data_IF_945961245052
#
_entry.id   IF_945961245052
#
_cell.length_a   1.000
_cell.length_b   1.000
_cell.length_c   1.000
_cell.angle_alpha   90.00
_cell.angle_beta   90.00
_cell.angle_gamma   90.00
#
_symmetry.space_group_name_H-M   'P 1'
#
loop_
_entity.id
_entity.type
_entity.pdbx_description
1 polymer ?
#
# COMPACT_ATOMS: atom_id res chain seq x y z
N UNK A 1 21.65 -0.56 9.01
CA UNK A 1 22.80 -1.15 8.25
C UNK A 1 23.09 -2.32 9.42
N UNK A 2 22.98 -3.48 9.12
CA UNK A 2 23.35 -4.52 10.09
C UNK A 2 24.54 -4.56 10.58
N UNK A 3 24.94 -5.04 11.26
CA UNK A 3 26.60 -4.88 12.01
C UNK A 3 27.47 -6.16 12.05
N UNK A 4 28.69 -5.82 11.59
CA UNK A 4 29.57 -6.78 11.47
C UNK A 4 30.38 -7.47 13.00
N UNK A 5 28.97 -8.09 13.13
CA UNK A 5 29.19 -8.73 15.01
C UNK A 5 28.77 -10.30 14.64
N UNK A 6 29.15 -11.36 15.22
CA UNK A 6 28.43 -12.55 15.32
C UNK A 6 27.05 -12.67 15.98
N UNK A 7 25.94 -13.00 15.58
CA UNK A 7 24.83 -13.31 16.07
C UNK A 7 23.79 -14.13 15.40
N UNK A 8 22.70 -13.75 15.48
CA UNK A 8 21.25 -14.94 15.52
C UNK A 8 19.59 -13.95 14.81
N UNK A 9 19.51 -14.40 13.39
CA UNK A 9 18.52 -13.45 12.30
C UNK A 9 17.52 -14.09 12.38
N UNK A 10 16.43 -14.04 11.55
CA UNK A 10 14.92 -13.80 11.08
C UNK A 10 15.22 -13.43 10.32
N UNK A 11 15.37 -13.76 9.03
CA UNK A 11 14.68 -13.00 7.50
C UNK A 11 13.30 -13.22 7.65
N UNK A 12 12.45 -11.67 7.48
CA UNK A 12 11.07 -11.52 7.38
C UNK A 12 11.01 -11.24 5.73
N UNK A 13 9.63 -12.14 5.09
CA UNK A 13 10.01 -11.91 3.92
C UNK A 13 8.40 -12.10 3.77
N UNK A 14 7.96 -11.92 2.51
CA UNK A 14 6.62 -11.56 1.58
C UNK A 14 6.22 -12.43 0.59
N UNK A 15 5.73 -13.39 0.87
CA UNK A 15 5.72 -13.98 -0.68
C UNK A 15 4.03 -13.55 -1.12
N UNK A 16 3.77 -12.60 -2.23
CA UNK A 16 2.74 -12.03 -2.74
C UNK A 16 1.53 -13.14 -3.26
N UNK A 17 2.29 -13.98 -4.09
CA UNK A 17 1.26 -14.86 -4.63
C UNK A 17 1.48 -16.38 -4.65
N UNK A 18 0.60 -17.22 -4.72
CA UNK A 18 0.98 -18.24 -4.10
C UNK A 18 1.53 -19.02 -5.22
N UNK A 19 2.77 -19.72 -4.90
CA UNK A 19 3.93 -20.12 -5.60
C UNK A 19 4.34 -21.69 -5.23
N UNK A 20 4.88 -22.58 -7.12
CA UNK A 20 5.42 -23.35 -6.50
C UNK A 20 7.10 -23.37 -6.24
N UNK A 21 7.43 -23.72 -5.59
CA UNK A 21 9.44 -23.66 -4.91
C UNK A 21 9.77 -24.97 -5.26
N UNK A 22 10.90 -24.97 -6.33
CA UNK A 22 12.20 -25.83 -6.06
C UNK A 22 12.90 -25.87 -4.87
N UNK A 23 13.04 -26.89 -4.10
CA UNK A 23 14.37 -26.59 -3.04
C UNK A 23 15.47 -27.60 -3.09
N UNK A 24 16.55 -27.98 -4.15
CA UNK A 24 17.24 -28.61 -4.57
C UNK A 24 16.55 -29.93 -4.06
N UNK A 25 17.22 -30.88 -3.49
CA UNK A 25 17.43 -31.67 -3.10
C UNK A 25 16.10 -32.25 -2.01
N UNK A 26 15.15 -31.53 -1.16
CA UNK A 26 14.28 -31.17 -0.28
C UNK A 26 12.62 -31.78 -1.23
N UNK A 27 12.74 -31.21 -2.53
CA UNK A 27 11.83 -31.20 -3.75
C UNK A 27 10.69 -30.02 -3.74
N UNK A 28 9.72 -30.30 -4.34
CA UNK A 28 8.84 -29.00 -4.48
C UNK A 28 7.82 -28.89 -3.84
N UNK A 29 7.92 -27.82 -3.32
CA UNK A 29 6.01 -27.41 -2.55
C UNK A 29 5.69 -25.81 -2.73
N UNK A 30 4.60 -26.28 -2.69
CA UNK A 30 3.16 -25.40 -3.02
C UNK A 30 3.33 -24.03 -1.87
N UNK A 31 3.98 -23.29 -1.91
CA UNK A 31 3.74 -22.26 -0.77
C UNK A 31 2.77 -21.34 -1.18
N UNK A 32 1.82 -21.12 -0.10
CA UNK A 32 0.27 -19.76 0.24
C UNK A 32 1.04 -18.30 0.14
N UNK A 33 0.49 -17.50 -0.87
CA UNK A 33 1.18 -16.19 0.05
C UNK A 33 0.53 -15.85 0.71
N UNK A 34 1.72 -15.23 1.67
CA UNK A 34 1.63 -14.86 2.86
C UNK A 34 2.94 -14.15 3.68
N UNK A 35 3.01 -14.31 4.79
CA UNK A 35 4.41 -13.92 4.97
C UNK A 35 5.00 -14.91 5.99
N UNK A 36 6.62 -14.95 5.27
CA UNK A 36 7.14 -16.45 5.97
C UNK A 36 8.05 -15.35 6.81
N UNK A 37 8.44 -16.29 7.96
CA UNK A 37 9.76 -15.78 8.90
C UNK A 37 11.34 -17.59 8.87
N UNK A 38 11.91 -17.03 8.60
CA UNK A 38 13.73 -17.95 8.12
C UNK A 38 14.09 -17.52 9.13
N UNK A 39 14.83 -18.67 10.14
CA UNK A 39 15.45 -18.20 11.14
C UNK A 39 16.54 -18.85 10.94
N UNK A 40 18.12 -18.29 11.55
CA UNK A 40 19.52 -18.81 11.11
C UNK A 40 20.75 -17.64 12.23
N UNK A 41 21.84 -18.51 11.83
CA UNK A 41 23.12 -17.91 12.79
C UNK A 41 23.81 -17.35 11.44
N UNK A 42 24.40 -15.95 11.83
CA UNK A 42 25.67 -15.90 11.52
C UNK A 42 26.73 -15.87 12.30
N UNK A 43 27.24 -16.70 12.78
CA UNK A 43 28.74 -16.67 13.74
C UNK A 43 30.04 -17.20 13.09
N UNK A 44 29.90 -16.97 11.98
CA UNK A 44 31.63 -17.23 10.77
C UNK A 44 31.76 -15.57 11.06
N UNK A 45 32.96 -15.81 9.78
CA UNK A 45 33.73 -14.47 9.76
C UNK A 45 32.92 -13.44 8.96
N UNK A 46 32.78 -12.09 9.49
CA UNK A 46 31.82 -10.69 9.08
C UNK A 46 30.46 -10.94 9.65
N UNK A 47 30.19 -11.82 10.47
CA UNK A 47 29.15 -12.02 11.62
C UNK A 47 27.26 -11.48 10.57
N UNK A 48 26.69 -10.95 11.25
CA UNK A 48 25.12 -10.90 10.24
C UNK A 48 25.48 -10.33 9.31
N UNK A 49 26.40 -8.59 9.20
CA UNK A 49 26.33 -8.48 7.30
C UNK A 49 27.02 -9.06 6.85
N UNK A 50 27.90 -9.75 6.86
CA UNK A 50 28.60 -10.63 5.65
C UNK A 50 27.35 -12.01 5.51
N UNK A 51 26.78 -12.81 6.56
CA UNK A 51 25.70 -13.78 6.09
C UNK A 51 24.76 -13.04 5.60
N UNK A 52 24.01 -12.33 6.18
CA UNK A 52 22.47 -11.88 5.60
C UNK A 52 23.07 -10.76 4.37
N UNK A 53 23.93 -10.34 4.12
CA UNK A 53 24.12 -9.49 2.96
C UNK A 53 24.24 -10.81 2.00
N UNK A 54 24.95 -12.03 2.08
CA UNK A 54 24.52 -12.90 0.99
C UNK A 54 23.23 -13.47 1.27
N UNK A 55 22.49 -13.10 2.07
CA UNK A 55 20.86 -13.76 1.32
C UNK A 55 19.98 -12.54 0.33
N UNK A 56 20.94 -11.34 0.48
CA UNK A 56 20.07 -10.21 -0.03
C UNK A 56 20.60 -9.87 -1.38
N UNK A 57 22.27 -10.70 -1.65
CA UNK A 57 22.76 -10.59 -2.96
C UNK A 57 21.22 -11.37 -3.87
N UNK A 58 21.15 -10.66 -5.08
CA UNK A 58 20.40 -10.89 -6.47
C UNK A 58 21.29 -11.93 -7.06
N UNK A 59 22.49 -12.10 -7.58
CA UNK A 59 23.24 -12.89 -8.16
C UNK A 59 23.99 -13.73 -7.36
N UNK A 60 23.87 -15.55 -7.28
CA UNK A 60 24.15 -15.92 -6.34
C UNK A 60 24.25 -17.17 -6.79
N UNK A 61 25.48 -18.39 -6.48
CA UNK A 61 24.67 -19.43 -6.66
C UNK A 61 24.36 -20.25 -5.46
N UNK A 62 22.62 -21.04 -5.74
CA UNK A 62 21.67 -21.26 -4.58
C UNK A 62 22.70 -22.06 -4.01
N UNK A 63 22.89 -21.98 -2.29
CA UNK A 63 23.38 -23.17 -1.82
C UNK A 63 22.71 -23.67 -0.75
N UNK A 64 21.81 -22.42 0.23
CA UNK A 64 20.68 -22.93 1.46
C UNK A 64 19.67 -22.94 0.92
N UNK A 65 18.87 -23.96 1.59
CA UNK A 65 17.08 -23.79 1.11
C UNK A 65 16.61 -22.57 1.03
N UNK A 66 16.92 -21.66 2.09
CA UNK A 66 16.33 -19.99 2.37
C UNK A 66 16.79 -19.17 0.86
N UNK A 67 18.14 -19.94 -0.16
CA UNK A 67 18.11 -19.30 -1.02
C UNK A 67 17.40 -19.43 -2.75
N UNK A 68 16.68 -20.65 -2.64
CA UNK A 68 15.59 -20.82 -3.48
C UNK A 68 14.15 -19.73 -2.80
N UNK A 69 13.63 -19.72 -1.83
CA UNK A 69 12.80 -19.26 -0.91
C UNK A 69 12.91 -17.39 -1.69
N UNK A 70 14.00 -16.90 -1.37
CA UNK A 70 14.61 -15.73 -2.03
C UNK A 70 14.56 -15.18 -2.69
N UNK A 71 14.55 -16.35 -4.10
CA UNK A 71 14.27 -15.65 -5.28
C UNK A 71 13.35 -15.74 -5.93
N UNK A 72 12.10 -15.81 -4.98
CA UNK A 72 10.49 -15.93 -5.28
C UNK A 72 9.99 -14.62 -4.24
N UNK A 73 10.21 -15.00 -3.00
CA UNK A 73 10.37 -14.21 -1.71
C UNK A 73 11.47 -13.01 -1.72
N UNK A 74 10.62 -12.03 -1.63
CA UNK A 74 11.77 -10.56 -1.37
C UNK A 74 12.03 -10.73 0.44
N UNK A 75 13.14 -10.42 0.87
CA UNK A 75 13.35 -9.65 2.40
C UNK A 75 12.64 -8.63 2.55
N UNK A 76 11.98 -8.16 3.17
CA UNK A 76 10.79 -7.08 4.10
C UNK A 76 11.53 -6.50 5.26
N UNK A 77 12.01 -7.58 5.90
CA UNK A 77 12.98 -7.27 7.07
C UNK A 77 13.92 -7.61 7.88
N UNK A 78 14.89 -7.64 8.69
CA UNK A 78 15.63 -8.28 9.06
C UNK A 78 15.38 -8.23 10.87
N UNK A 79 15.01 -8.82 11.33
CA UNK A 79 14.80 -9.15 13.28
C UNK A 79 16.40 -9.57 13.17
N UNK A 80 17.24 -9.38 13.78
CA UNK A 80 18.18 -10.06 14.80
C UNK A 80 18.98 -9.40 16.62
N UNK A 81 19.85 -10.17 16.69
CA UNK A 81 20.06 -9.97 17.86
C UNK A 81 21.72 -10.46 17.70
N UNK A 82 22.59 -9.60 18.05
CA UNK A 82 24.29 -9.85 18.74
C UNK A 82 24.68 -10.76 19.49
N UNK A 83 25.37 -11.44 19.70
CA UNK A 83 26.06 -12.49 20.29
C UNK A 83 26.60 -13.49 19.87
N UNK A 84 27.45 -14.41 20.49
CA UNK A 84 28.42 -15.56 19.78
C UNK A 84 27.16 -16.40 19.95
N UNK A 85 26.29 -16.39 21.09
CA UNK A 85 24.96 -17.74 21.55
C UNK A 85 24.48 -18.25 20.20
N UNK A 86 24.21 -19.47 20.36
CA UNK A 86 23.44 -20.32 19.41
C UNK A 86 22.14 -20.24 19.62
N UNK A 87 21.55 -19.34 18.91
CA UNK A 87 19.89 -18.52 19.61
C UNK A 87 19.22 -19.20 18.30
N UNK A 88 19.41 -20.09 17.47
CA UNK A 88 18.60 -20.35 15.83
C UNK A 88 17.53 -21.35 16.64
N UNK A 89 18.19 -22.29 17.27
CA UNK A 89 16.86 -23.13 17.53
C UNK A 89 15.78 -22.77 18.46
N UNK A 90 16.15 -22.46 19.41
CA UNK A 90 15.05 -21.33 20.55
C UNK A 90 14.46 -20.64 20.05
N UNK A 91 14.53 -19.51 18.63
CA UNK A 91 13.58 -18.70 17.89
C UNK A 91 12.74 -20.18 17.23
N UNK A 92 13.51 -20.32 16.90
CA UNK A 92 12.39 -21.76 15.87
C UNK A 92 11.11 -22.46 16.40
N UNK A 93 11.97 -22.64 17.94
CA UNK A 93 11.06 -23.29 18.77
C UNK A 93 9.80 -22.25 19.31
N UNK A 94 10.23 -21.37 19.66
CA UNK A 94 9.45 -20.17 19.87
C UNK A 94 8.61 -19.84 19.01
N UNK A 95 8.94 -19.90 17.48
CA UNK A 95 7.75 -19.45 16.45
C UNK A 95 7.05 -20.67 16.11
N UNK A 96 7.86 -21.96 16.34
CA UNK A 96 6.60 -23.08 16.23
C UNK A 96 5.75 -23.60 16.94
N UNK A 97 5.91 -22.73 18.60
CA UNK A 97 4.69 -22.91 19.71
C UNK A 97 3.77 -21.71 19.53
N UNK A 98 4.06 -20.17 18.67
CA UNK A 98 2.92 -19.30 18.19
C UNK A 98 1.66 -19.86 17.42
N UNK A 99 0.37 -19.45 18.11
CA UNK A 99 -1.04 -19.63 17.45
C UNK A 99 -0.59 -19.44 16.04
N UNK A 100 -1.11 -19.57 15.01
CA UNK A 100 -1.34 -19.27 13.82
C UNK A 100 0.02 -19.49 12.79
N UNK A 101 1.14 -20.19 13.42
CA UNK A 101 2.28 -20.50 12.74
C UNK A 101 1.93 -22.11 12.18
N UNK A 102 2.61 -22.00 10.90
CA UNK A 102 2.25 -23.12 10.11
C UNK A 102 3.59 -23.88 9.65
N UNK A 103 4.18 -24.65 9.51
CA UNK A 103 5.10 -24.92 8.60
C UNK A 103 4.92 -25.66 7.14
N UNK A 104 5.75 -25.04 6.37
CA UNK A 104 5.03 -25.07 5.04
C UNK A 104 5.79 -25.86 4.32
N UNK A 105 7.32 -26.47 5.08
CA UNK A 105 8.28 -27.08 4.52
C UNK A 105 8.89 -27.88 5.50
N UNK A 106 9.03 -29.40 5.95
CA UNK A 106 9.40 -30.18 7.05
C UNK A 106 11.06 -30.22 6.79
N UNK A 107 11.60 -29.58 7.77
CA UNK A 107 13.32 -30.06 7.83
C UNK A 107 14.04 -28.93 6.95
N UNK A 108 13.23 -27.69 6.83
CA UNK A 108 13.75 -26.35 5.51
C UNK A 108 14.22 -25.83 7.10
N UNK A 109 16.09 -25.26 6.40
CA UNK A 109 17.20 -25.46 7.19
C UNK A 109 17.05 -25.58 8.42
N UNK A 110 16.84 -26.74 8.64
CA UNK A 110 17.38 -27.72 9.80
C UNK A 110 18.23 -29.15 9.83
N UNK A 111 18.98 -29.10 8.93
CA UNK A 111 20.05 -30.04 8.16
C UNK A 111 20.51 -30.41 9.23
N UNK A 112 21.31 -29.28 10.44
CA UNK A 112 22.45 -29.41 11.37
C UNK A 112 21.93 -29.96 12.40
N UNK A 113 20.62 -29.82 12.42
CA UNK A 113 19.56 -29.46 13.88
C UNK A 113 18.71 -30.62 14.17
N UNK A 114 17.48 -30.88 15.58
CA UNK A 114 16.65 -31.38 15.63
C UNK A 114 15.49 -30.55 15.61
N UNK A 115 15.60 -29.34 14.87
CA UNK A 115 14.22 -28.53 14.51
C UNK A 115 13.36 -28.96 13.71
N UNK A 116 12.14 -29.25 13.90
CA UNK A 116 11.10 -29.68 12.53
C UNK A 116 11.07 -28.76 11.53
N UNK A 117 11.54 -27.44 11.41
CA UNK A 117 11.65 -26.40 10.50
C UNK A 117 12.30 -25.02 11.05
N UNK A 118 13.40 -24.40 10.25
CA UNK A 118 13.59 -23.28 10.46
C UNK A 118 12.62 -21.75 9.83
N UNK A 119 11.68 -22.56 8.93
CA UNK A 119 10.92 -21.44 8.21
C UNK A 119 8.99 -21.78 8.60
N UNK A 120 8.93 -20.59 8.67
CA UNK A 120 7.49 -20.79 9.20
C UNK A 120 6.65 -19.55 8.43
N UNK A 121 5.21 -19.89 8.35
CA UNK A 121 4.32 -19.16 7.37
C UNK A 121 3.03 -18.54 8.69
N UNK A 122 2.81 -17.56 8.36
CA UNK A 122 2.09 -16.45 8.96
C UNK A 122 0.91 -16.03 7.97
N UNK A 123 -0.26 -16.41 8.26
CA UNK A 123 -1.52 -15.45 7.34
C UNK A 123 -1.16 -13.49 7.17
N UNK A 124 -1.10 -13.46 8.81
CA UNK A 124 -0.74 -11.91 9.04
C UNK A 124 0.69 -11.24 9.20
N UNK A 125 1.39 -10.01 9.06
CA UNK A 125 2.29 -9.81 9.11
C UNK A 125 2.66 -9.78 10.72
N UNK A 126 3.70 -11.24 10.86
CA UNK A 126 4.13 -11.33 11.87
C UNK A 126 5.28 -9.94 12.81
N UNK A 127 5.17 -9.45 14.10
CA UNK A 127 6.20 -8.82 14.59
C UNK A 127 7.30 -9.51 15.38
N UNK A 128 8.26 -8.64 15.49
CA UNK A 128 9.49 -8.85 16.39
C UNK A 128 9.28 -9.45 17.36
N UNK A 129 8.32 -9.05 18.63
CA UNK A 129 7.93 -9.93 19.79
C UNK A 129 7.30 -10.92 19.81
N UNK A 130 7.33 -11.83 18.36
CA UNK A 130 7.37 -13.74 18.61
C UNK A 130 8.73 -13.95 19.21
N UNK A 131 9.93 -13.32 19.21
CA UNK A 131 11.43 -13.56 19.64
C UNK A 131 11.74 -12.80 20.63
N UNK A 132 10.95 -11.55 21.40
CA UNK A 132 11.55 -11.24 22.23
C UNK A 132 11.94 -12.13 23.48
N UNK A 133 10.88 -12.88 24.01
CA UNK A 133 10.90 -13.70 25.24
C UNK A 133 11.97 -14.90 24.61
N UNK A 134 12.62 -15.40 23.06
CA UNK A 134 13.07 -16.18 23.43
C UNK A 134 14.53 -15.34 23.09
N UNK A 135 14.66 -14.41 22.93
CA UNK A 135 15.93 -13.86 22.46
C UNK A 135 16.74 -13.62 23.73
N UNK A 136 15.91 -13.20 24.53
CA UNK A 136 16.77 -13.20 26.12
C UNK A 136 18.10 -11.68 26.07
N UNK A 137 18.04 -11.47 24.84
CA UNK A 137 18.81 -9.78 24.62
C UNK A 137 17.85 -9.22 23.95
N UNK A 138 18.02 -7.84 23.32
CA UNK A 138 17.46 -6.81 22.68
C UNK A 138 17.61 -7.42 21.58
N UNK A 139 16.39 -7.11 20.80
CA UNK A 139 16.04 -7.27 19.20
C UNK A 139 16.35 -6.09 18.56
N UNK A 140 17.22 -6.32 17.44
CA UNK A 140 16.84 -5.01 16.66
C UNK A 140 15.76 -5.78 15.61
N UNK A 141 15.76 -4.27 14.51
CA UNK A 141 14.74 -5.07 12.85
C UNK A 141 15.70 -3.63 12.36
N UNK A 142 16.22 -4.48 11.15
CA UNK A 142 16.60 -3.60 9.56
C UNK A 142 15.32 -3.80 9.21
N UNK A 143 15.22 -2.90 8.49
CA UNK A 143 14.32 -2.68 7.18
C UNK A 143 14.80 -3.08 5.83
N UNK A 144 14.93 -4.11 4.97
CA UNK A 144 15.07 -4.05 3.43
C UNK A 144 14.42 -2.90 2.94
N UNK A 145 14.46 -2.19 2.26
CA UNK A 145 13.36 -1.36 1.14
C UNK A 145 13.80 -3.05 0.03
N UNK A 146 12.55 -3.20 -0.41
CA UNK A 146 12.16 -3.92 -1.89
C UNK A 146 12.72 -3.38 -2.52
N UNK A 147 13.43 -4.13 -3.27
CA UNK A 147 13.94 -3.97 -4.75
C UNK A 147 13.80 -3.01 -5.85
N UNK A 148 12.10 -3.46 -5.73
CA UNK A 148 10.97 -2.54 -6.38
C UNK A 148 10.88 -0.68 -6.15
N UNK A 149 11.20 -0.74 -4.99
CA UNK A 149 11.24 0.47 -3.95
C UNK A 149 12.60 1.32 -4.69
N UNK A 150 13.45 1.11 -4.68
CA UNK A 150 14.75 1.50 -5.10
C UNK A 150 15.27 1.83 -6.70
N UNK A 151 14.63 0.62 -7.88
CA UNK A 151 14.24 1.28 -9.05
C UNK A 151 13.67 2.41 -9.18
N UNK A 152 12.55 2.20 -8.56
CA UNK A 152 11.63 3.49 -8.14
C UNK A 152 12.03 4.88 -7.94
N UNK A 153 12.88 5.04 -6.99
CA UNK A 153 13.24 6.47 -6.70
C UNK A 153 14.43 6.73 -7.57
N UNK A 154 15.48 5.77 -8.20
CA UNK A 154 16.74 5.95 -9.51
C UNK A 154 15.35 6.39 -10.88
N UNK A 155 14.74 5.80 -10.71
CA UNK A 155 13.20 6.15 -12.25
C UNK A 155 13.39 8.04 -11.93
N UNK A 156 12.70 7.85 -11.05
CA UNK A 156 12.43 9.51 -10.41
C UNK A 156 13.36 10.60 -10.33
N UNK A 157 14.64 9.83 -9.74
CA UNK A 157 15.94 10.67 -10.12
C UNK A 157 16.33 10.85 -11.15
N UNK A 158 16.40 9.45 -12.30
CA UNK A 158 16.28 9.91 -13.76
C UNK A 158 15.67 10.57 -14.75
N UNK A 159 14.47 11.06 -14.25
CA UNK A 159 13.12 12.27 -14.92
C UNK A 159 12.62 11.10 -16.03
N UNK A 160 12.51 9.62 -16.24
CA UNK A 160 12.18 9.10 -17.03
C UNK A 160 10.89 9.03 -16.72
N UNK A 161 9.36 9.63 -16.85
CA UNK A 161 8.24 9.27 -16.00
C UNK A 161 7.53 7.77 -16.64
N UNK A 162 8.13 7.72 -17.91
CA UNK A 162 7.57 6.02 -18.52
C UNK A 162 8.18 4.64 -17.47
N UNK A 163 9.16 4.99 -17.49
CA UNK A 163 10.01 4.27 -16.72
C UNK A 163 9.47 4.14 -15.26
N UNK A 164 9.31 5.32 -14.54
CA UNK A 164 8.61 5.63 -13.55
C UNK A 164 7.39 5.45 -13.31
N UNK A 165 6.81 5.04 -13.95
CA UNK A 165 5.15 4.27 -14.24
C UNK A 165 5.15 2.64 -13.83
N UNK A 166 6.34 2.29 -14.60
CA UNK A 166 6.62 1.06 -14.38
C UNK A 166 7.07 0.59 -12.88
N UNK A 167 7.80 1.52 -12.67
CA UNK A 167 8.61 1.01 -11.17
C UNK A 167 6.99 1.28 -10.02
N UNK A 168 6.28 2.44 -10.52
CA UNK A 168 5.21 2.61 -9.56
C UNK A 168 4.52 1.57 -8.86
N UNK A 169 4.42 0.95 -10.55
CA UNK A 169 3.28 -0.61 -10.72
C UNK A 169 3.70 -1.06 -9.82
N UNK A 170 5.50 -1.73 -10.06
CA UNK A 170 6.07 -2.52 -9.44
C UNK A 170 6.19 -2.53 -8.09
N UNK A 171 6.39 -0.87 -7.17
CA UNK A 171 6.06 -1.07 -6.01
C UNK A 171 4.53 -0.96 -5.58
N UNK A 172 3.57 -0.76 -6.22
CA UNK A 172 1.87 -1.18 -6.06
C UNK A 172 2.38 -2.72 -6.32
N UNK A 173 2.71 -3.31 -6.25
CA UNK A 173 2.59 -5.08 -6.08
C UNK A 173 3.53 -5.76 -4.61
N UNK A 174 3.97 -4.64 -4.75
CA UNK A 174 4.64 -4.69 -3.31
C UNK A 174 3.44 -4.78 -2.14
N UNK A 175 2.59 -4.26 -2.54
CA UNK A 175 1.45 -4.04 -1.54
C UNK A 175 1.66 -3.26 -0.32
N UNK A 176 1.31 -3.52 1.07
CA UNK A 176 0.98 -2.90 2.08
C UNK A 176 2.56 -2.53 2.61
N UNK A 177 3.24 -3.49 2.42
CA UNK A 177 4.49 -3.41 2.84
C UNK A 177 5.57 -2.12 2.32
N UNK A 178 5.11 -1.30 1.01
CA UNK A 178 5.77 -0.59 0.56
C UNK A 178 4.60 1.09 1.16
N UNK A 179 3.71 0.56 2.00
CA UNK A 179 3.27 2.46 2.61
C UNK A 179 4.24 3.30 3.20
N UNK A 180 4.76 2.40 4.05
CA UNK A 180 5.91 3.37 5.37
C UNK A 180 7.00 4.33 4.27
N UNK A 181 7.73 3.54 3.43
CA UNK A 181 8.41 3.73 2.58
C UNK A 181 7.97 5.11 1.78
N UNK A 182 6.95 4.86 1.11
CA UNK A 182 6.19 5.58 0.69
C UNK A 182 5.83 7.35 0.99
N UNK A 183 5.16 6.53 2.10
CA UNK A 183 4.83 7.82 3.30
C UNK A 183 5.98 8.42 3.29
N UNK A 184 6.86 8.20 3.69
CA UNK A 184 8.42 9.03 3.98
C UNK A 184 8.73 9.99 3.02
N UNK A 185 8.67 9.17 1.32
CA UNK A 185 8.90 9.80 0.32
C UNK A 185 7.79 11.10 0.33
N UNK A 186 6.68 10.83 0.79
CA UNK A 186 5.95 11.89 1.17
C UNK A 186 5.70 12.99 1.61
N UNK A 187 6.44 12.80 3.03
CA UNK A 187 6.80 13.89 3.89
C UNK A 187 8.13 14.66 3.96
N UNK A 188 8.84 14.14 2.99
CA UNK A 188 10.72 14.45 2.82
C UNK A 188 11.04 15.16 1.30
N UNK A 189 10.07 14.42 0.24
CA UNK A 189 10.14 14.52 -1.26
C UNK A 189 9.84 16.38 -1.57
N UNK A 190 10.33 16.79 -2.70
CA UNK A 190 9.73 17.30 -3.58
C UNK A 190 8.51 17.06 -4.03
N UNK A 191 7.77 17.92 -4.59
CA UNK A 191 6.35 18.13 -5.55
C UNK A 191 6.18 16.52 -6.39
N UNK A 192 7.58 16.81 -7.50
CA UNK A 192 7.39 15.47 -8.17
C UNK A 192 7.55 13.99 -7.43
N UNK A 193 8.88 13.58 -6.49
CA UNK A 193 8.89 12.82 -5.65
C UNK A 193 7.64 12.20 -5.03
N UNK A 194 6.55 14.07 -4.35
CA UNK A 194 5.45 13.00 -3.66
C UNK A 194 4.55 13.20 -4.51
N UNK A 195 4.30 13.31 -5.83
CA UNK A 195 3.49 13.18 -6.81
C UNK A 195 3.87 11.34 -7.00
N UNK A 196 4.74 10.77 -7.54
CA UNK A 196 5.01 9.47 -7.78
C UNK A 196 5.06 8.83 -6.51
N UNK A 197 4.87 9.54 -5.75
CA UNK A 197 5.02 8.25 -4.26
C UNK A 197 3.18 8.50 -4.08
N UNK A 198 2.44 9.19 -4.30
CA UNK A 198 1.15 9.59 -4.40
C UNK A 198 0.43 8.46 -5.65
N UNK A 199 0.93 8.17 -6.69
CA UNK A 199 1.04 7.54 -7.89
C UNK A 199 0.93 6.32 -7.66
N UNK A 200 2.38 5.96 -7.04
CA UNK A 200 2.50 4.47 -6.36
C UNK A 200 1.46 3.65 -5.25
N UNK A 201 1.17 4.46 -4.34
CA UNK A 201 0.06 4.70 -3.49
C UNK A 201 -1.38 4.00 -3.78
N UNK A 202 -1.89 4.62 -5.04
CA UNK A 202 -2.59 4.31 -5.92
C UNK A 202 -2.93 2.86 -6.17
N UNK A 203 -1.57 2.76 -6.73
CA UNK A 203 -0.94 1.60 -7.28
C UNK A 203 -1.47 -0.31 -6.07
N UNK A 204 -0.54 0.73 -4.78
CA UNK A 204 -0.79 -0.32 -3.45
C UNK A 204 -1.90 -0.75 -3.38
N UNK A 205 -3.17 0.30 -3.47
CA UNK A 205 -4.63 0.16 -3.11
C UNK A 205 -4.96 -0.68 -1.57
N UNK A 206 -4.01 -0.41 -0.72
CA UNK A 206 -4.62 -1.12 0.82
C UNK A 206 -5.47 -0.39 1.53
N UNK A 207 -5.87 -0.72 2.33
CA UNK A 207 -6.62 0.31 3.37
C UNK A 207 -5.48 1.36 4.37
N UNK A 208 -4.61 0.94 4.43
CA UNK A 208 -3.27 2.18 4.46
C UNK A 208 -3.10 2.61 3.66
N UNK A 209 -2.59 2.39 2.18
CA UNK A 209 -2.69 3.44 1.44
C UNK A 209 -3.60 4.31 1.22
N UNK A 210 -5.00 3.80 1.19
CA UNK A 210 -6.06 4.57 1.58
C UNK A 210 -5.99 5.97 1.91
N UNK A 211 -5.64 5.74 3.08
CA UNK A 211 -5.27 6.48 4.25
C UNK A 211 -4.59 7.55 4.30
N UNK A 212 -4.01 7.11 3.25
CA UNK A 212 -2.45 8.14 3.27
C UNK A 212 -2.44 8.44 2.07
N UNK A 213 -3.49 7.89 0.94
CA UNK A 213 -4.08 8.98 -0.16
C UNK A 213 -4.88 10.13 0.39
N UNK A 214 -5.99 9.55 1.41
CA UNK A 214 -6.57 10.81 1.79
C UNK A 214 -5.85 12.06 2.35
N UNK A 215 -5.16 11.95 3.50
CA UNK A 215 -3.62 13.06 3.53
C UNK A 215 -3.35 13.63 2.51
N UNK A 216 -2.95 13.10 1.42
CA UNK A 216 -2.41 13.81 0.42
C UNK A 216 -3.34 14.63 -0.55
N UNK A 217 -4.62 14.22 -0.12
CA UNK A 217 -5.40 15.52 -0.78
C UNK A 217 -5.18 16.82 -0.05
N UNK A 218 -3.97 16.99 1.16
CA UNK A 218 -3.88 18.44 1.80
C UNK A 218 -2.72 18.53 1.37
N UNK A 219 -1.91 17.79 0.32
CA UNK A 219 -0.53 18.57 0.04
C UNK A 219 -0.24 19.64 -0.35
N UNK A 220 0.55 20.43 -0.42
CA UNK A 220 0.57 22.16 -0.80
C UNK A 220 0.84 21.94 -2.19
N UNK A 221 0.87 20.98 -3.13
CA UNK A 221 1.25 21.12 -4.35
C UNK A 221 -0.20 20.70 -4.76
N UNK A 222 -0.21 21.50 -5.43
CA UNK A 222 -1.93 21.03 -6.31
C UNK A 222 -1.88 19.88 -7.33
N UNK A 223 -1.16 19.31 -7.84
CA UNK A 223 -0.40 18.38 -9.27
C UNK A 223 -0.42 16.67 -8.09
N UNK A 224 0.14 17.14 -6.87
CA UNK A 224 -0.05 16.26 -5.96
C UNK A 224 -1.61 15.52 -5.42
N UNK A 225 -2.61 17.18 -5.01
CA UNK A 225 -3.49 16.85 -4.64
C UNK A 225 -4.47 15.73 -6.03
N UNK A 226 -4.51 16.24 -7.03
CA UNK A 226 -4.54 16.11 -7.81
C UNK A 226 -4.91 14.43 -8.29
N UNK A 227 -3.51 13.79 -8.20
CA UNK A 227 -3.17 12.85 -8.02
C UNK A 227 -3.48 12.04 -7.27
N UNK A 228 -4.13 12.61 -6.29
CA UNK A 228 -4.60 11.35 -4.81
C UNK A 228 -5.90 11.51 -5.09
N UNK A 229 -6.38 12.26 -5.58
CA UNK A 229 -8.04 12.81 -5.93
C UNK A 229 -8.49 11.67 -6.78
N UNK A 230 -7.26 11.55 -8.27
CA UNK A 230 -7.64 10.54 -8.84
C UNK A 230 -7.33 9.13 -8.53
N UNK A 231 -6.46 8.92 -7.56
CA UNK A 231 -6.21 7.63 -7.51
C UNK A 231 -7.16 7.35 -6.12
N UNK A 232 -7.73 8.27 -5.39
CA UNK A 232 -8.83 7.49 -4.95
C UNK A 232 -10.00 7.24 -5.44
N UNK A 233 -10.44 7.83 -6.20
CA UNK A 233 -11.65 7.31 -7.65
C UNK A 233 -11.66 6.57 -8.21
N UNK A 234 -10.20 5.82 -8.41
CA UNK A 234 -10.36 4.75 -9.55
C UNK A 234 -9.97 3.86 -8.29
N UNK A 235 -9.48 3.88 -7.19
CA UNK A 235 -10.29 2.78 -5.85
C UNK A 235 -11.06 2.67 -5.18
N UNK A 236 -12.15 3.67 -6.01
CA UNK A 236 -13.29 3.65 -4.99
C UNK A 236 -13.65 3.66 -3.67
N UNK A 237 -12.28 4.53 -3.44
CA UNK A 237 -12.33 4.61 -1.83
C UNK A 237 -13.21 5.44 -1.17
N UNK A 238 -14.73 4.73 -0.61
CA UNK A 238 -15.63 5.38 0.23
C UNK A 238 -15.26 6.37 1.43
N UNK A 239 -14.48 5.75 1.89
CA UNK A 239 -13.74 6.47 3.31
C UNK A 239 -13.23 7.59 2.79
N UNK A 240 -12.83 8.09 1.72
CA UNK A 240 -12.59 9.48 1.40
C UNK A 240 -13.85 10.48 0.81
N UNK A 241 -15.10 10.02 1.02
CA UNK A 241 -16.37 10.97 0.20
C UNK A 241 -16.27 12.44 1.18
N UNK A 242 -15.72 12.37 2.42
CA UNK A 242 -15.83 13.89 2.86
C UNK A 242 -14.45 14.56 2.56
N UNK A 243 -13.74 14.10 2.59
CA UNK A 243 -12.45 14.61 1.89
C UNK A 243 -12.69 15.17 0.39
N UNK A 244 -12.90 14.48 -0.05
CA UNK A 244 -13.05 14.63 -1.67
C UNK A 244 -14.26 15.64 -1.82
N UNK A 245 -15.27 15.95 -1.10
CA UNK A 245 -16.30 17.15 -0.88
C UNK A 245 -15.46 18.29 -0.38
N UNK A 246 -14.86 18.34 0.20
CA UNK A 246 -13.70 19.31 0.51
C UNK A 246 -13.22 19.93 -0.75
N UNK A 247 -12.50 18.68 -1.40
CA UNK A 247 -11.77 19.14 -2.91
C UNK A 247 -12.71 19.82 -3.58
N UNK A 248 -13.97 19.58 -3.58
CA UNK A 248 -14.81 20.59 -4.85
C UNK A 248 -14.67 22.02 -4.58
N UNK A 249 -14.44 22.92 -3.46
CA UNK A 249 -13.52 24.10 -3.82
C UNK A 249 -12.53 24.15 -3.78
N UNK A 250 -11.12 22.99 -4.39
CA UNK A 250 -9.97 23.52 -4.78
C UNK A 250 -9.58 24.88 -5.02
N UNK A 251 -8.29 25.56 -4.63
CA UNK A 251 -8.39 26.62 -5.57
C UNK A 251 -7.76 26.15 -7.01
N UNK A 252 -7.29 25.05 -7.42
CA UNK A 252 -7.11 24.08 -8.44
C UNK A 252 -8.43 24.45 -9.14
N UNK A 253 -8.69 24.55 -9.82
CA UNK A 253 -9.97 23.86 -11.12
C UNK A 253 -9.62 22.66 -11.59
N UNK A 254 -8.23 21.99 -12.07
CA UNK A 254 -8.11 20.81 -11.88
C UNK A 254 -8.41 19.68 -10.83
N UNK A 255 -7.78 20.00 -9.65
CA UNK A 255 -8.44 19.54 -8.17
C UNK A 255 -10.03 19.37 -8.17
N UNK A 256 -10.48 20.53 -8.17
CA UNK A 256 -11.89 20.10 -8.49
C UNK A 256 -12.64 19.45 -8.82
N UNK A 257 -12.55 19.56 -9.97
CA UNK A 257 -12.62 18.48 -11.15
C UNK A 257 -12.61 17.08 -10.84
N UNK A 258 -11.40 17.15 -10.48
CA UNK A 258 -10.59 15.68 -10.38
C UNK A 258 -11.26 15.08 -8.94
N UNK A 259 -12.09 15.81 -8.13
CA UNK A 259 -13.07 15.39 -6.89
C UNK A 259 -13.85 15.40 -7.01
N UNK A 260 -14.77 15.83 -8.11
CA UNK A 260 -15.97 15.73 -8.66
C UNK A 260 -16.41 14.47 -9.17
N UNK A 261 -15.15 14.52 -10.08
CA UNK A 261 -14.76 13.04 -10.85
C UNK A 261 -14.93 11.62 -10.06
N UNK A 262 -14.15 11.82 -9.08
CA UNK A 262 -13.52 10.72 -8.01
C UNK A 262 -15.00 10.60 -7.07
N UNK A 263 -15.77 11.31 -7.21
CA UNK A 263 -17.27 11.80 -6.38
C UNK A 263 -17.79 10.60 -6.90
N UNK A 264 -17.99 11.25 -8.63
CA UNK A 264 -18.85 10.25 -9.39
C UNK A 264 -18.33 9.12 -9.22
N UNK A 265 -17.18 8.51 -9.62
CA UNK A 265 -16.61 7.44 -9.47
C UNK A 265 -16.82 6.65 -8.50
N UNK A 266 -17.12 6.91 -7.11
CA UNK A 266 -17.16 5.91 -5.83
C UNK A 266 -18.78 6.00 -5.63
N UNK A 267 -19.48 6.37 -6.60
CA UNK A 267 -21.32 6.68 -7.05
C UNK A 267 -22.09 6.72 -5.65
N UNK A 268 -22.76 5.58 -5.72
CA UNK A 268 -23.96 5.34 -4.63
C UNK A 268 -22.88 5.96 -2.94
N UNK A 269 -22.08 5.14 -2.48
CA UNK A 269 -22.18 6.00 -1.25
C UNK A 269 -21.93 7.13 -0.99
N UNK A 270 -21.58 8.15 -1.98
CA UNK A 270 -21.05 9.49 -2.27
C UNK A 270 -22.53 9.99 -2.36
N UNK A 271 -23.62 10.05 -2.66
CA UNK A 271 -24.68 10.43 -2.73
C UNK A 271 -25.12 11.51 -1.75
N UNK A 272 -25.39 11.02 -0.71
CA UNK A 272 -26.08 11.19 0.58
C UNK A 272 -24.97 12.81 0.93
N UNK A 273 -23.53 12.41 0.83
CA UNK A 273 -22.67 13.52 1.13
C UNK A 273 -22.28 14.79 -0.12
N UNK A 274 -22.74 14.49 -1.28
CA UNK A 274 -23.41 15.09 -2.64
C UNK A 274 -24.74 15.64 -2.62
N UNK A 275 -25.68 15.54 -1.72
CA UNK A 275 -26.62 16.26 -1.63
C UNK A 275 -26.83 17.39 -0.62
N UNK A 276 -26.08 16.48 0.43
CA UNK A 276 -25.66 17.81 1.57
C UNK A 276 -25.01 19.04 0.99
N UNK A 277 -23.87 18.67 0.33
CA UNK A 277 -22.98 19.86 -0.63
C UNK A 277 -23.54 20.73 -1.40
N UNK A 278 -24.82 20.41 -2.00
CA UNK A 278 -25.52 20.95 -2.29
C UNK A 278 -26.24 22.52 -1.90
N UNK A 279 -26.04 22.13 -0.34
CA UNK A 279 -26.51 23.22 0.54
C UNK A 279 -25.08 24.06 1.30
N UNK A 280 -24.24 23.85 0.71
CA UNK A 280 -22.23 24.32 1.60
C UNK A 280 -22.58 25.81 1.05
N UNK A 281 -22.30 26.97 1.36
CA UNK A 281 -22.42 28.33 1.35
C UNK A 281 -21.20 28.58 0.39
N UNK A 282 -20.31 27.42 -0.16
CA UNK A 282 -19.11 27.69 -0.96
C UNK A 282 -19.80 27.55 -2.71
N UNK A 283 -19.97 28.37 -3.67
CA UNK A 283 -20.66 27.93 -4.94
C UNK A 283 -20.03 27.17 -6.02
N UNK A 284 -18.33 26.97 -5.65
CA UNK A 284 -17.45 25.91 -6.13
C UNK A 284 -18.24 24.79 -5.87
N UNK A 285 -18.50 24.34 -4.41
CA UNK A 285 -18.99 23.10 -3.45
C UNK A 285 -20.22 22.36 -4.09
N UNK A 286 -21.33 23.57 -4.54
CA UNK A 286 -22.26 23.35 -4.76
C UNK A 286 -22.34 22.47 -6.66
N UNK A 287 -21.77 23.61 -7.34
CA UNK A 287 -21.26 23.12 -8.36
C UNK A 287 -20.48 21.99 -8.95
N UNK A 288 -19.70 20.98 -7.74
CA UNK A 288 -18.93 20.41 -8.08
C UNK A 288 -20.01 19.01 -7.99
N UNK A 289 -20.64 19.28 -6.88
CA UNK A 289 -21.89 18.69 -6.68
C UNK A 289 -22.81 17.92 -7.20
N UNK A 290 -23.63 19.00 -7.32
CA UNK A 290 -24.58 19.27 -8.97
C UNK A 290 -23.92 18.49 -9.99
N UNK A 291 -22.49 18.77 -10.63
CA UNK A 291 -22.30 17.98 -11.41
C UNK A 291 -21.68 16.59 -11.20
N UNK A 292 -21.46 15.74 -9.94
CA UNK A 292 -21.03 14.68 -9.85
C UNK A 292 -22.61 14.09 -9.99
N UNK A 293 -23.44 14.81 -9.25
CA UNK A 293 -24.94 14.33 -9.29
C UNK A 293 -25.92 14.04 -9.73
N UNK A 294 -24.95 14.71 -11.34
CA UNK A 294 -25.75 14.59 -13.03
C UNK A 294 -25.29 13.46 -14.04
N UNK A 295 -23.88 12.86 -12.99
CA UNK A 295 -22.96 11.46 -13.70
C UNK A 295 -23.95 10.54 -12.40
N UNK A 296 -23.77 10.59 -11.87
CA UNK A 296 -24.37 9.30 -10.51
C UNK A 296 -25.95 8.89 -10.75
N UNK A 297 -26.54 9.72 -10.92
CA UNK A 297 -28.33 9.98 -11.49
C UNK A 297 -28.86 9.15 -10.19
N UNK A 298 -28.59 9.43 -8.86
CA UNK A 298 -29.53 8.71 -8.33
C UNK A 298 -30.84 9.64 -7.83
N UNK A 299 -31.75 9.37 -7.78
CA UNK A 299 -33.41 9.25 -7.83
C UNK A 299 -33.51 10.39 -6.28
N UNK A 300 -32.72 9.59 -5.25
CA UNK A 300 -32.69 10.67 -4.08
C UNK A 300 -32.46 12.32 -4.08
N UNK A 301 -31.85 12.54 -4.90
CA UNK A 301 -31.19 13.56 -5.29
C UNK A 301 -32.20 14.63 -6.03
N UNK A 302 -33.45 14.08 -6.82
CA UNK A 302 -34.30 14.91 -7.21
C UNK A 302 -34.91 16.02 -6.61
N UNK A 303 -35.23 15.95 -5.29
CA UNK A 303 -35.73 17.35 -4.80
C UNK A 303 -34.20 18.13 -4.57
N UNK A 304 -33.49 17.80 -4.42
CA UNK A 304 -32.45 18.74 -4.05
C UNK A 304 -31.61 19.65 -5.10
N UNK A 305 -31.92 18.77 -5.82
CA UNK A 305 -31.48 19.16 -7.51
C UNK A 305 -32.06 20.22 -8.05
N UNK A 306 -33.54 19.97 -7.95
CA UNK A 306 -34.77 20.90 -8.57
C UNK A 306 -34.67 22.10 -7.46
N UNK A 307 -34.56 22.23 -6.10
CA UNK A 307 -34.04 23.91 -5.17
C UNK A 307 -32.88 24.23 -5.52
N UNK A 308 -31.98 23.49 -6.39
CA UNK A 308 -30.24 24.14 -6.88
C UNK A 308 -31.12 24.83 -8.23
N UNK A 309 -31.94 24.50 -8.77
CA UNK A 309 -32.19 25.68 -10.06
C UNK A 309 -32.49 27.13 -9.84
N UNK A 310 -32.78 27.40 -8.81
CA UNK A 310 -33.37 28.67 -7.98
C UNK A 310 -31.54 28.88 -7.78
N UNK A 311 -30.24 28.38 -7.23
CA UNK A 311 -28.93 28.76 -6.85
C UNK A 311 -28.59 30.31 -7.59
N UNK A 312 -28.17 31.18 -7.23
CA UNK A 312 -27.17 32.00 -7.75
C UNK A 312 -26.46 31.80 -8.80
N UNK A 313 -25.34 30.64 -8.40
CA UNK A 313 -24.74 30.28 -9.60
C UNK A 313 -25.13 30.07 -10.56
N UNK A 314 -24.77 29.93 -11.83
CA UNK A 314 -25.07 29.70 -12.93
C UNK A 314 -24.23 28.26 -13.05
N UNK A 315 -23.52 28.07 -12.46
CA UNK A 315 -22.67 26.80 -12.86
C UNK A 315 -23.79 25.49 -11.77
N UNK A 316 -24.23 26.12 -11.00
CA UNK A 316 -24.69 25.04 -9.86
C UNK A 316 -26.48 25.06 -10.41
N UNK A 317 -26.94 26.47 -11.06
CA UNK A 317 -28.58 25.95 -11.59
C UNK A 317 -27.88 24.73 -13.32
N UNK A 318 -26.84 25.46 -13.87
CA UNK A 318 -26.80 24.30 -15.34
C UNK A 318 -26.62 23.05 -14.70
N UNK A 319 -25.52 22.90 -14.22
CA UNK A 319 -25.46 20.82 -13.48
C UNK A 319 -26.56 20.55 -12.93
N UNK A 320 -27.85 21.24 -12.31
CA UNK A 320 -28.77 20.98 -11.37
C UNK A 320 -30.04 20.58 -12.75
N UNK A 321 -29.99 21.54 -13.61
CA UNK A 321 -30.78 21.10 -14.81
C UNK A 321 -30.24 19.91 -15.67
N UNK A 322 -29.22 19.70 -16.19
CA UNK A 322 -28.93 18.77 -16.72
C UNK A 322 -28.49 17.28 -16.42
N UNK A 323 -29.06 17.28 -14.40
CA UNK A 323 -29.00 16.19 -13.39
C UNK A 323 -30.82 15.87 -13.58
N UNK A 324 -31.02 16.76 -13.91
CA UNK A 324 -33.09 16.54 -13.85
C UNK A 324 -33.14 16.32 -15.70
N UNK A 325 -32.65 16.33 -16.73
CA UNK A 325 -32.34 16.76 -17.51
C UNK A 325 -32.32 14.69 -17.96
N UNK A 326 -30.89 14.55 -17.49
CA UNK A 326 -30.62 13.07 -17.46
C UNK A 326 -31.62 11.79 -16.48
N UNK A 327 -32.11 11.85 -15.65
CA UNK A 327 -32.58 11.54 -14.89
C UNK A 327 -34.02 11.62 -15.67
N UNK A 328 -34.52 12.46 -16.13
CA UNK A 328 -36.16 11.85 -17.26
C UNK A 328 -37.20 12.94 -16.32
N UNK A 329 -36.61 13.72 -15.50
CA UNK A 329 -37.12 14.34 -14.66
C UNK A 329 -37.09 15.80 -14.78
N UNK A 330 -36.17 16.39 -16.12
CA UNK A 330 -36.08 17.60 -16.39
C UNK A 330 -37.64 18.49 -16.52
N UNK A 331 -37.71 19.40 -17.04
CA UNK A 331 -38.83 20.48 -17.43
C UNK A 331 -39.38 20.30 -18.20
N UNK A 332 -40.33 19.04 -18.25
CA UNK A 332 -41.44 18.67 -19.70
C UNK A 332 -41.93 20.37 -18.98
N UNK A 333 -42.96 20.89 -19.86
CA UNK A 333 -43.28 22.69 -19.91
C UNK A 333 -44.90 21.83 -19.75
N UNK A 334 -45.19 21.52 -18.11
CA UNK A 334 -46.73 22.23 -18.08
C UNK A 334 -46.36 23.36 -16.92
N UNK A 335 -46.11 24.27 -18.17
CA UNK A 335 -46.83 26.15 -17.75
C UNK A 335 -48.48 25.64 -17.58
N UNK A 336 -49.47 25.98 -16.62
CA UNK A 336 -50.61 25.46 -16.39
C UNK A 336 -51.68 26.80 -17.48
#
# INVERSE_FOLDING_TARGET
MLPDAPGTYALLLRLLRPTVVGVGKLGRFHLAAGWYVYVGSALGPGGLAARVGRHLRREKRLHWHVDYLLAVAPVVAVWYAVGRERRECAWARSLAARPGAILPVRGFGASDCHCPAHLFYFAARPTRDLLTRAARVPLSEERIMPEPFEVFLECIAAGDDERTEEAALAVGRVGEAAVEPLRRLLAAGDADQRWWAVRALAAVGSPAARETLVAALDDPDADVRACAAQGLGELQATEAVTALVRRLADPSPFVSRLASDALSRIGEPAVSALIAALGAPESPVRAGAARALSIIQPEEAIPALYAALDDPSVLVSHYADEALERMGVGLVLFRP
#
